data_IF_294362404471
#
_entry.id   IF_294362404471
#
_cell.length_a   1.000
_cell.length_b   1.000
_cell.length_c   1.000
_cell.angle_alpha   90.00
_cell.angle_beta   90.00
_cell.angle_gamma   90.00
#
_symmetry.space_group_name_H-M   'P 1'
#
loop_
_entity.id
_entity.type
_entity.pdbx_description
1 polymer ?
#
# COMPACT_ATOMS: atom_id res chain seq x y z
N UNK A 1 -9.44 -10.23 -21.27
CA UNK A 1 -9.52 -10.44 -19.92
C UNK A 1 -8.17 -9.81 -19.81
N UNK A 2 -8.28 -8.55 -18.50
CA UNK A 2 -6.88 -8.01 -17.97
C UNK A 2 -7.21 -8.66 -16.70
N UNK A 3 -5.94 -9.27 -16.01
CA UNK A 3 -5.33 -9.68 -14.99
C UNK A 3 -4.21 -8.24 -14.41
N UNK A 4 -4.59 -7.44 -13.09
CA UNK A 4 -3.61 -6.72 -12.77
C UNK A 4 -2.95 -7.47 -11.20
N UNK A 5 -2.17 -7.50 -11.62
CA UNK A 5 -1.21 -8.05 -10.23
C UNK A 5 -0.22 -7.11 -9.55
N UNK A 6 -0.51 -6.67 -7.90
CA UNK A 6 0.10 -5.25 -7.81
C UNK A 6 0.57 -5.20 -6.38
N UNK A 7 1.11 -5.33 -6.03
CA UNK A 7 2.14 -4.89 -4.41
C UNK A 7 1.72 -3.94 -3.93
N UNK A 8 1.53 -4.03 -2.13
CA UNK A 8 0.72 -3.00 -1.29
C UNK A 8 1.90 -1.75 -1.53
N UNK A 9 1.52 -0.76 -1.13
CA UNK A 9 2.23 0.11 -0.72
C UNK A 9 2.87 0.52 0.01
N UNK A 10 4.03 0.94 0.42
CA UNK A 10 4.81 1.04 1.37
C UNK A 10 4.19 1.36 2.55
N UNK A 11 4.43 0.13 3.78
CA UNK A 11 3.86 0.24 5.13
C UNK A 11 4.71 0.99 6.36
N UNK A 12 4.31 1.04 7.52
CA UNK A 12 5.66 1.41 8.41
C UNK A 12 6.56 -0.02 8.29
N UNK A 13 7.47 0.29 8.98
CA UNK A 13 8.38 -1.32 9.65
C UNK A 13 8.27 -1.81 10.64
N UNK A 14 8.62 -3.69 10.71
CA UNK A 14 7.56 -3.81 11.83
C UNK A 14 8.35 -3.88 13.29
N UNK A 15 7.87 -3.91 14.02
CA UNK A 15 8.94 -3.46 15.69
C UNK A 15 7.94 -4.83 16.81
N UNK A 16 9.27 -4.55 17.64
CA UNK A 16 8.88 -6.04 18.58
C UNK A 16 7.71 -5.84 19.58
N UNK A 17 6.44 -6.89 18.99
CA UNK A 17 5.10 -6.74 19.86
C UNK A 17 4.00 -6.25 18.58
N UNK A 18 4.38 -5.92 17.58
CA UNK A 18 3.40 -4.99 16.65
C UNK A 18 2.64 -6.60 15.67
N UNK A 19 1.72 -6.37 15.51
CA UNK A 19 0.84 -7.55 14.55
C UNK A 19 1.15 -6.95 13.41
N UNK A 20 2.14 -7.41 12.44
CA UNK A 20 1.84 -7.27 11.04
C UNK A 20 0.99 -6.91 10.15
N UNK A 21 -0.24 -7.38 9.99
CA UNK A 21 -1.46 -7.04 9.59
C UNK A 21 -2.04 -5.90 10.25
N UNK A 22 -1.61 -5.11 11.12
CA UNK A 22 -2.03 -3.65 12.03
C UNK A 22 -0.82 -2.55 11.49
N UNK A 23 -0.07 -2.75 10.62
CA UNK A 23 0.77 -1.76 10.17
C UNK A 23 0.13 -0.96 8.53
N UNK A 24 0.30 -0.21 9.54
CA UNK A 24 -0.54 1.32 8.49
C UNK A 24 0.46 1.80 7.72
N UNK A 25 0.02 2.59 6.42
CA UNK A 25 0.65 2.64 5.21
C UNK A 25 1.96 3.96 6.14
N UNK A 26 3.12 3.90 5.43
CA UNK A 26 3.38 5.26 5.13
C UNK A 26 3.16 6.49 4.97
N UNK A 27 3.37 7.78 5.08
CA UNK A 27 3.27 8.84 4.50
C UNK A 27 3.94 8.70 2.76
N UNK A 28 4.80 7.64 2.22
CA UNK A 28 5.17 7.87 1.03
C UNK A 28 4.29 6.65 0.55
N UNK A 29 3.50 5.82 1.32
CA UNK A 29 3.00 4.90 1.17
C UNK A 29 1.51 5.27 0.53
N UNK A 30 0.97 6.33 1.33
CA UNK A 30 -0.58 7.12 1.02
C UNK A 30 -0.37 7.56 -0.50
N UNK A 31 0.94 7.97 -0.27
CA UNK A 31 1.11 8.89 -2.14
C UNK A 31 1.30 7.81 -3.20
N UNK A 32 2.16 7.00 -2.65
CA UNK A 32 1.69 5.75 -3.61
C UNK A 32 0.66 4.80 -4.12
N UNK A 33 -0.45 4.69 -3.41
CA UNK A 33 -1.65 4.40 -3.14
C UNK A 33 -2.82 5.09 -3.45
N UNK A 34 -2.69 6.52 -3.62
CA UNK A 34 -3.34 8.09 -4.64
C UNK A 34 -2.92 7.60 -5.77
N UNK A 35 -2.08 7.57 -6.31
CA UNK A 35 -1.44 7.92 -7.37
C UNK A 35 -2.07 6.39 -8.95
N UNK A 36 -2.21 5.49 -7.65
CA UNK A 36 -2.37 4.01 -8.58
C UNK A 36 -3.76 3.99 -8.31
N UNK A 37 -4.72 4.37 -7.34
CA UNK A 37 -6.48 4.13 -7.58
C UNK A 37 -6.76 5.64 -8.69
N UNK A 38 -5.97 6.56 -8.63
CA UNK A 38 -5.94 7.67 -10.00
C UNK A 38 -5.96 7.14 -11.27
N UNK A 39 -5.03 6.12 -11.38
CA UNK A 39 -4.52 5.31 -12.97
C UNK A 39 -5.58 4.48 -12.86
N UNK A 40 -5.93 3.38 -11.93
CA UNK A 40 -6.83 2.84 -11.72
C UNK A 40 -8.49 3.27 -12.64
N UNK A 41 -8.67 4.01 -12.05
CA UNK A 41 -9.91 5.11 -12.38
C UNK A 41 -10.47 5.33 -13.75
N UNK A 42 -9.12 5.01 -14.85
CA UNK A 42 -8.99 5.50 -16.09
C UNK A 42 -9.43 4.41 -17.16
#
# INVERSE_FOLDING_TARGET
MDLILWRHAEAEDWTEGCDDLQRSLTGRGEKQAKRMAAWLDR
#
